data_IF_033192837182
#
_entry.id   IF_033192837182
#
_cell.length_a   1.000
_cell.length_b   1.000
_cell.length_c   1.000
_cell.angle_alpha   90.00
_cell.angle_beta   90.00
_cell.angle_gamma   90.00
#
_symmetry.space_group_name_H-M   'P 1'
#
loop_
_entity.id
_entity.type
_entity.pdbx_description
1 polymer ?
#
# COMPACT_ATOMS: atom_id res chain seq x y z
N UNK A 1 9.56 -37.34 -7.52
CA UNK A 1 9.28 -35.64 -7.06
C UNK A 1 8.79 -35.08 -7.81
N UNK A 2 7.28 -34.51 -7.13
CA UNK A 2 6.81 -33.55 -8.28
C UNK A 2 7.49 -32.34 -8.09
N UNK A 3 8.25 -31.73 -8.82
CA UNK A 3 8.82 -30.19 -9.02
C UNK A 3 7.62 -29.21 -8.96
N UNK A 4 7.34 -28.53 -8.15
CA UNK A 4 5.90 -27.72 -8.24
C UNK A 4 5.90 -26.71 -9.33
N UNK A 5 4.90 -26.31 -9.93
CA UNK A 5 4.03 -25.46 -10.76
C UNK A 5 5.59 -24.06 -10.83
N UNK A 6 6.47 -24.05 -11.27
CA UNK A 6 7.31 -23.01 -11.69
C UNK A 6 7.15 -22.21 -12.81
N UNK A 7 7.08 -20.03 -12.73
CA UNK A 7 6.34 -19.74 -13.88
C UNK A 7 6.81 -18.72 -13.26
N UNK A 8 7.51 -18.03 -14.88
CA UNK A 8 8.12 -16.72 -15.20
C UNK A 8 7.31 -15.79 -15.90
N UNK A 9 6.64 -14.50 -15.44
CA UNK A 9 5.55 -13.70 -16.47
C UNK A 9 5.91 -12.15 -16.45
N UNK A 10 5.37 -11.63 -17.53
CA UNK A 10 5.02 -10.27 -17.33
C UNK A 10 3.78 -9.76 -17.46
N UNK A 11 3.86 -8.76 -16.37
CA UNK A 11 1.80 -8.18 -16.68
C UNK A 11 1.45 -6.91 -17.01
N UNK A 12 0.80 -6.92 -17.45
CA UNK A 12 0.17 -5.46 -18.24
C UNK A 12 -1.14 -5.16 -18.43
N UNK A 13 -2.14 -4.74 -17.69
CA UNK A 13 -3.72 -4.11 -18.18
C UNK A 13 -3.83 -3.08 -17.47
N UNK A 14 -5.36 -2.93 -18.22
CA UNK A 14 -5.89 -1.36 -17.80
C UNK A 14 -7.31 -1.64 -17.24
N UNK A 15 -7.54 -0.97 -16.50
CA UNK A 15 -8.73 -0.95 -15.44
C UNK A 15 -9.38 -2.29 -14.59
N UNK A 16 -8.49 -2.59 -14.04
CA UNK A 16 -8.62 -3.74 -13.03
C UNK A 16 -9.33 -3.59 -12.11
N UNK A 17 -10.53 -4.20 -12.06
CA UNK A 17 -11.61 -4.01 -11.35
C UNK A 17 -11.72 -5.74 -9.70
N UNK A 18 -11.44 -5.01 -8.54
CA UNK A 18 -11.51 -5.46 -7.52
C UNK A 18 -12.67 -4.98 -6.63
N UNK A 19 -13.48 -6.05 -6.65
CA UNK A 19 -14.84 -5.63 -6.02
C UNK A 19 -15.08 -4.14 -6.05
N UNK A 20 -15.20 -3.33 -5.11
CA UNK A 20 -15.10 -1.70 -5.57
C UNK A 20 -13.92 -0.26 -5.66
N UNK A 21 -13.21 -1.19 -6.07
CA UNK A 21 -11.99 -0.37 -6.25
C UNK A 21 -11.65 -0.94 -8.06
N UNK A 22 -11.08 0.24 -8.50
CA UNK A 22 -10.77 -0.37 -9.93
C UNK A 22 -9.57 0.43 -10.05
N UNK A 23 -8.35 0.11 -10.56
CA UNK A 23 -6.76 0.30 -10.67
C UNK A 23 -7.20 0.42 -12.07
N UNK A 24 -6.45 1.44 -12.91
CA UNK A 24 -6.35 2.44 -13.90
C UNK A 24 -5.56 1.56 -14.80
N UNK A 25 -4.23 1.52 -14.39
CA UNK A 25 -3.22 0.37 -14.85
C UNK A 25 -2.44 -0.68 -13.67
N UNK A 26 -2.34 -1.84 -13.82
CA UNK A 26 -1.58 -2.83 -13.18
C UNK A 26 -0.40 -2.91 -13.95
N UNK A 27 0.97 -3.09 -13.67
CA UNK A 27 2.28 -3.62 -14.34
C UNK A 27 3.01 -4.71 -13.55
N UNK A 28 2.94 -5.59 -14.20
CA UNK A 28 4.23 -6.59 -12.75
C UNK A 28 5.51 -6.89 -13.69
N UNK A 29 6.44 -6.83 -13.49
CA UNK A 29 8.17 -6.57 -14.53
C UNK A 29 8.63 -8.10 -13.68
N UNK A 30 9.05 -9.01 -14.26
CA UNK A 30 10.16 -10.41 -14.19
C UNK A 30 9.32 -10.99 -13.23
N UNK A 31 8.13 -11.04 -12.72
CA UNK A 31 6.97 -12.26 -11.76
C UNK A 31 8.00 -13.55 -11.92
N UNK A 32 8.40 -14.05 -11.29
CA UNK A 32 8.28 -15.09 -10.87
C UNK A 32 7.81 -16.20 -9.36
N UNK A 33 7.01 -17.39 -9.64
CA UNK A 33 6.45 -18.01 -8.66
C UNK A 33 7.22 -19.67 -9.19
N UNK A 34 8.14 -20.29 -7.86
CA UNK A 34 8.86 -21.25 -7.53
C UNK A 34 8.20 -22.51 -7.00
N UNK A 35 6.74 -22.45 -7.14
CA UNK A 35 6.16 -23.21 -6.22
C UNK A 35 5.34 -23.21 -4.91
N UNK A 36 6.21 -21.90 -4.68
CA UNK A 36 6.25 -21.86 -2.95
C UNK A 36 6.21 -20.26 -2.68
N UNK A 37 7.15 -19.53 -3.61
CA UNK A 37 7.36 -18.07 -3.34
C UNK A 37 7.18 -17.10 -4.94
N UNK A 38 6.52 -16.19 -4.27
CA UNK A 38 5.91 -15.46 -5.85
C UNK A 38 7.60 -13.97 -5.74
N UNK A 39 8.39 -14.16 -6.68
CA UNK A 39 9.15 -13.12 -6.66
C UNK A 39 8.86 -11.99 -7.34
N UNK A 40 9.06 -10.82 -7.53
CA UNK A 40 8.57 -9.29 -8.31
C UNK A 40 9.50 -8.40 -8.36
N UNK A 41 10.31 -8.32 -9.45
CA UNK A 41 11.07 -7.09 -9.63
C UNK A 41 10.49 -5.96 -9.42
N UNK A 42 9.23 -5.91 -10.07
CA UNK A 42 8.25 -4.36 -9.64
C UNK A 42 6.77 -5.42 -9.64
N UNK A 43 5.90 -4.80 -8.64
CA UNK A 43 4.66 -4.31 -9.13
C UNK A 43 3.76 -3.57 -9.05
N UNK A 44 3.49 -2.64 -10.20
CA UNK A 44 3.18 -1.31 -9.99
C UNK A 44 1.42 -0.89 -10.42
N UNK A 45 1.27 -0.23 -9.51
CA UNK A 45 -0.16 -0.10 -9.52
C UNK A 45 -0.79 1.48 -9.52
N UNK A 46 -1.65 1.86 -10.53
CA UNK A 46 -1.54 2.87 -11.01
C UNK A 46 -2.79 3.61 -11.04
N UNK A 47 -3.76 4.99 -10.29
CA UNK A 47 -4.82 5.40 -10.26
C UNK A 47 -5.57 4.67 -9.88
N UNK A 48 -6.17 5.13 -8.92
CA UNK A 48 -7.34 4.47 -8.42
C UNK A 48 -8.41 4.87 -7.87
N UNK A 49 -9.86 4.21 -8.39
CA UNK A 49 -11.07 4.74 -8.26
C UNK A 49 -11.99 3.88 -6.84
N UNK A 50 -11.85 4.69 -6.71
CA UNK A 50 -12.96 3.80 -5.11
C UNK A 50 -15.07 4.50 -5.37
N UNK A 51 -15.38 3.48 -4.78
CA UNK A 51 -16.41 3.50 -4.57
C UNK A 51 -17.39 3.19 -3.22
N UNK A 52 -17.03 3.86 -2.68
CA UNK A 52 -17.96 3.82 -0.86
C UNK A 52 -19.74 3.35 -1.49
N UNK A 53 -20.19 2.25 -0.43
CA UNK A 53 -21.49 2.18 -1.00
C UNK A 53 -23.05 3.35 -0.99
N UNK A 54 -22.41 4.25 -0.21
CA UNK A 54 -23.49 5.62 0.17
C UNK A 54 -22.42 6.71 -0.62
N UNK A 55 -21.65 7.00 -1.30
CA UNK A 55 -21.07 8.12 -2.35
C UNK A 55 -20.72 7.71 -3.59
N UNK A 56 -20.99 8.57 -4.52
CA UNK A 56 -20.03 8.87 -5.69
C UNK A 56 -18.64 8.33 -5.49
N UNK A 57 -18.24 7.65 -6.96
CA UNK A 57 -17.26 7.16 -7.31
C UNK A 57 -16.11 8.38 -7.09
N UNK A 58 -15.12 8.21 -6.60
CA UNK A 58 -14.38 8.94 -6.87
C UNK A 58 -12.70 8.31 -7.40
N UNK A 59 -12.11 9.41 -8.16
CA UNK A 59 -10.51 9.13 -8.79
C UNK A 59 -9.82 9.80 -8.20
N UNK A 60 -8.52 9.00 -8.07
CA UNK A 60 -7.22 9.36 -7.16
C UNK A 60 -5.92 8.96 -8.19
N UNK A 61 -4.91 9.81 -8.48
CA UNK A 61 -3.66 9.93 -8.93
C UNK A 61 -2.81 8.31 -8.08
N UNK A 62 -3.28 7.96 -7.15
CA UNK A 62 -2.34 7.01 -6.13
C UNK A 62 -1.82 6.06 -6.94
N UNK A 63 -0.46 5.68 -6.35
CA UNK A 63 0.22 5.09 -6.82
C UNK A 63 0.79 4.07 -5.67
N UNK A 64 1.18 2.49 -5.74
CA UNK A 64 1.68 1.58 -4.93
C UNK A 64 2.69 0.65 -5.72
N UNK A 65 3.69 0.96 -5.37
CA UNK A 65 4.70 0.15 -5.58
C UNK A 65 5.77 -0.59 -4.97
N UNK A 66 5.62 -2.14 -5.95
CA UNK A 66 6.34 -3.17 -4.62
C UNK A 66 7.17 -3.85 -5.05
N UNK A 67 8.47 -3.99 -4.66
CA UNK A 67 9.45 -5.10 -5.36
C UNK A 67 9.64 -6.17 -4.48
N UNK A 68 9.99 -7.18 -4.56
CA UNK A 68 10.53 -8.23 -3.38
C UNK A 68 9.47 -9.60 -3.09
N UNK A 69 10.00 -10.49 -2.26
CA UNK A 69 9.35 -11.95 -2.43
C UNK A 69 7.87 -11.68 -1.40
N UNK A 70 7.39 -12.75 -1.70
CA UNK A 70 5.91 -13.25 -1.09
C UNK A 70 6.10 -14.62 -1.38
N UNK A 71 5.51 -15.16 0.17
CA UNK A 71 5.44 -16.43 0.19
C UNK A 71 7.02 -17.32 0.61
N UNK A 72 6.80 -18.70 1.69
CA UNK A 72 7.90 -18.98 1.99
C UNK A 72 8.57 -18.27 3.25
N UNK A 73 8.35 -17.09 3.47
CA UNK A 73 9.22 -15.83 3.59
C UNK A 73 8.89 -14.61 2.99
N UNK A 74 8.57 -13.63 3.72
CA UNK A 74 8.18 -12.02 2.99
C UNK A 74 9.59 -11.45 3.32
N UNK A 75 9.97 -10.80 1.90
CA UNK A 75 11.23 -9.98 1.80
C UNK A 75 10.46 -8.70 0.54
N UNK A 76 10.20 -7.37 1.06
CA UNK A 76 10.30 -6.47 0.20
C UNK A 76 10.36 -4.82 0.63
N UNK A 77 9.91 -3.98 -0.42
CA UNK A 77 9.67 -2.65 -0.14
C UNK A 77 8.59 -2.58 -1.13
N UNK A 78 8.02 -1.29 0.13
CA UNK A 78 6.39 -0.83 -0.52
C UNK A 78 6.77 0.45 -0.79
N UNK A 79 6.45 1.22 -1.72
CA UNK A 79 6.48 2.48 -1.96
C UNK A 79 4.49 3.23 -2.31
N UNK A 80 4.14 4.07 -1.69
CA UNK A 80 2.80 4.50 -2.06
C UNK A 80 2.65 6.20 -2.12
N UNK A 81 2.53 6.88 -3.24
CA UNK A 81 2.20 8.13 -3.57
C UNK A 81 1.12 7.97 -3.59
N UNK A 82 0.84 9.66 -3.59
CA UNK A 82 -0.71 10.71 -3.50
C UNK A 82 -1.61 9.14 -3.03
N UNK A 83 -1.64 8.65 -2.08
CA UNK A 83 -2.57 8.26 -1.35
C UNK A 83 -3.66 9.15 -0.45
N UNK A 84 -4.76 9.41 -0.98
CA UNK A 84 -6.21 10.04 -0.14
C UNK A 84 -6.18 9.72 1.31
N UNK A 85 -5.74 10.37 2.17
CA UNK A 85 -6.05 10.40 3.71
C UNK A 85 -7.37 9.59 3.94
N UNK A 86 -8.51 10.27 3.46
CA UNK A 86 -9.74 9.83 3.29
C UNK A 86 -10.04 7.96 2.98
N UNK A 87 -9.39 7.95 2.07
CA UNK A 87 -9.53 6.06 1.72
C UNK A 87 -8.98 5.19 2.95
N UNK A 88 -7.90 5.55 3.54
CA UNK A 88 -6.93 5.20 4.67
C UNK A 88 -8.46 5.59 5.89
N UNK A 89 -9.20 6.32 5.91
CA UNK A 89 -9.87 6.69 7.20
C UNK A 89 -11.10 5.76 6.98
N UNK A 90 -11.53 5.63 5.79
CA UNK A 90 -12.77 4.78 5.59
C UNK A 90 -12.23 3.25 5.69
N UNK A 91 -11.08 2.55 5.30
CA UNK A 91 -10.50 1.75 5.31
C UNK A 91 -10.46 1.32 6.71
N UNK A 92 -9.58 1.58 7.54
CA UNK A 92 -9.73 1.78 9.08
C UNK A 92 -11.10 2.46 9.74
N UNK A 93 -12.01 2.46 9.11
CA UNK A 93 -13.44 2.76 9.91
C UNK A 93 -12.83 3.62 11.05
N UNK A 94 -12.20 4.96 10.44
CA UNK A 94 -12.21 6.00 11.38
C UNK A 94 -13.57 6.53 11.56
N UNK A 95 -13.54 7.47 13.05
CA UNK A 95 -15.10 8.31 13.50
C UNK A 95 -14.71 9.73 13.02
N UNK A 96 -13.81 10.06 12.38
CA UNK A 96 -13.84 11.38 11.91
C UNK A 96 -13.27 11.80 10.25
N UNK A 97 -14.14 12.48 9.64
CA UNK A 97 -13.36 13.03 8.40
C UNK A 97 -12.41 13.09 8.34
N UNK A 98 -11.26 13.05 7.34
CA UNK A 98 -10.28 13.27 7.31
C UNK A 98 -9.45 13.49 5.52
N UNK A 99 -9.00 14.81 5.29
CA UNK A 99 -9.00 14.91 3.79
C UNK A 99 -7.34 15.03 4.32
N UNK A 100 -6.45 14.93 2.63
CA UNK A 100 -4.75 15.18 2.61
C UNK A 100 -4.63 14.05 1.70
N UNK A 101 -3.29 14.35 1.33
CA UNK A 101 -2.74 13.14 0.29
C UNK A 101 -1.36 12.48 1.53
N UNK A 102 -0.91 11.43 1.59
CA UNK A 102 -0.20 10.44 1.96
C UNK A 102 0.83 9.52 1.14
N UNK A 103 2.16 10.14 1.49
CA UNK A 103 2.95 9.37 0.80
C UNK A 103 4.07 8.35 1.64
N UNK A 104 4.62 7.04 1.18
CA UNK A 104 5.71 6.17 2.27
C UNK A 104 5.84 4.94 1.77
N UNK A 105 7.28 4.69 2.00
CA UNK A 105 8.27 3.98 1.84
C UNK A 105 8.29 2.78 3.29
N UNK A 106 8.19 1.43 2.97
CA UNK A 106 7.54 0.27 3.97
C UNK A 106 8.75 -0.61 3.51
N UNK A 107 9.41 -1.32 4.59
CA UNK A 107 9.85 -2.94 4.32
C UNK A 107 9.53 -3.42 5.17
N UNK A 108 9.29 -4.43 4.49
CA UNK A 108 8.86 -5.75 4.51
C UNK A 108 9.48 -7.16 4.75
N UNK A 109 9.57 -7.66 5.82
CA UNK A 109 10.13 -9.18 6.24
C UNK A 109 9.12 -9.72 7.02
N UNK A 110 9.82 -11.08 7.21
CA UNK A 110 8.95 -11.84 8.30
C UNK A 110 7.96 -13.24 7.68
N UNK A 111 7.45 -13.76 8.15
CA UNK A 111 6.36 -14.94 7.22
C UNK A 111 5.02 -14.14 7.34
N UNK A 112 4.16 -14.92 6.70
CA UNK A 112 2.86 -14.41 5.95
C UNK A 112 2.00 -14.35 7.16
N UNK A 113 1.95 -14.97 8.04
CA UNK A 113 1.70 -15.31 9.65
C UNK A 113 1.43 -14.22 10.48
N UNK A 114 3.24 -13.54 10.55
CA UNK A 114 3.35 -12.74 11.07
C UNK A 114 5.18 -12.11 10.70
N UNK A 115 3.82 -10.99 10.00
CA UNK A 115 4.54 -10.06 9.50
C UNK A 115 5.58 -8.98 10.01
N UNK A 116 6.91 -8.43 9.72
CA UNK A 116 7.35 -7.04 9.69
C UNK A 116 7.34 -6.16 9.12
N UNK A 117 6.92 -4.77 9.35
CA UNK A 117 7.10 -3.74 8.58
C UNK A 117 7.65 -2.82 9.50
N UNK A 118 8.54 -1.90 8.60
CA UNK A 118 9.10 -0.94 9.31
C UNK A 118 8.74 0.33 8.00
N UNK A 119 8.68 1.68 8.74
CA UNK A 119 8.95 2.61 7.42
C UNK A 119 8.15 3.96 7.91
N UNK A 120 8.37 4.91 6.91
CA UNK A 120 8.08 6.65 7.14
C UNK A 120 6.96 6.67 6.64
N UNK A 121 5.93 7.83 6.82
CA UNK A 121 4.54 7.78 6.37
C UNK A 121 4.76 9.71 6.03
N UNK A 122 4.95 10.16 5.08
CA UNK A 122 4.74 11.65 5.26
C UNK A 122 3.10 11.72 4.98
N UNK A 123 2.48 12.93 5.64
CA UNK A 123 0.93 13.01 5.21
C UNK A 123 0.89 14.93 5.27
N UNK A 124 0.65 14.95 3.99
CA UNK A 124 0.64 16.70 3.56
C UNK A 124 -0.81 17.16 3.57
N UNK A 125 -1.21 18.22 3.35
CA UNK A 125 -2.24 19.03 3.68
C UNK A 125 -3.35 18.38 4.01
N UNK A 126 -3.20 17.92 5.64
CA UNK A 126 -4.30 16.82 6.64
C UNK A 126 -5.72 18.38 6.95
N UNK A 127 -6.79 18.00 6.45
CA UNK A 127 -7.83 18.64 6.83
C UNK A 127 -8.42 17.55 7.79
N UNK A 128 -8.80 18.48 9.02
CA UNK A 128 -9.33 17.53 10.31
C UNK A 128 -10.66 18.37 10.73
N UNK A 129 -11.73 17.97 10.52
CA UNK A 129 -13.00 18.96 11.04
C UNK A 129 -12.87 20.69 10.33
N UNK A 130 -12.57 20.26 9.22
CA UNK A 130 -12.36 21.46 8.04
C UNK A 130 -11.19 22.89 8.82
N UNK A 131 -10.22 21.69 10.04
CA UNK A 131 -8.82 23.06 10.45
C UNK A 131 -8.00 21.61 9.14
N UNK A 132 -6.84 23.07 8.69
CA UNK A 132 -5.30 22.62 7.93
C UNK A 132 -4.86 22.16 9.29
N UNK A 133 -3.86 20.96 9.12
CA UNK A 133 -2.94 20.36 10.08
C UNK A 133 -1.67 20.23 9.33
N UNK A 134 -0.58 20.90 9.93
CA UNK A 134 0.12 21.31 9.15
C UNK A 134 0.62 19.75 8.59
N UNK A 135 2.06 19.74 7.78
CA UNK A 135 2.27 18.25 7.67
C UNK A 135 2.97 17.67 8.47
N UNK A 136 2.59 16.03 8.76
CA UNK A 136 3.58 15.33 9.47
C UNK A 136 4.01 14.15 9.04
N UNK A 137 4.85 13.71 9.52
CA UNK A 137 6.11 12.59 9.08
C UNK A 137 5.62 11.75 10.62
N UNK A 138 5.60 10.58 10.28
CA UNK A 138 5.64 9.20 11.33
C UNK A 138 6.49 8.26 10.74
N UNK A 139 7.25 7.45 11.48
CA UNK A 139 8.02 6.39 11.89
C UNK A 139 7.79 5.95 12.69
N UNK A 140 7.19 4.72 11.90
CA UNK A 140 6.31 3.52 13.08
C UNK A 140 7.72 2.12 12.70
N UNK A 141 7.06 0.93 13.23
CA UNK A 141 7.22 -0.12 13.00
C UNK A 141 6.21 -1.68 13.57
N UNK A 142 6.10 -2.65 12.99
CA UNK A 142 4.82 -3.06 13.16
C UNK A 142 5.91 -4.83 13.50
N UNK A 143 5.63 -5.06 14.65
CA UNK A 143 6.66 -6.43 15.10
C UNK A 143 6.01 -7.47 15.77
N UNK A 144 5.92 -8.60 15.82
CA UNK A 144 5.01 -9.35 16.48
C UNK A 144 3.22 -9.20 16.56
N UNK A 145 2.86 -8.15 15.88
CA UNK A 145 1.71 -8.03 15.52
C UNK A 145 1.16 -6.90 16.73
N UNK A 146 2.51 -6.12 16.57
CA UNK A 146 2.28 -4.74 17.87
C UNK A 146 2.69 -3.72 16.82
N UNK A 147 1.80 -2.55 16.42
CA UNK A 147 2.32 -1.46 15.79
C UNK A 147 2.73 -0.88 17.16
N UNK A 148 3.87 -0.12 16.80
CA UNK A 148 4.79 0.53 17.46
C UNK A 148 4.89 2.05 17.01
N UNK A 149 4.48 3.46 17.64
CA UNK A 149 4.91 4.92 16.46
C UNK A 149 6.50 5.18 17.05
N UNK A 150 7.22 4.83 16.51
CA UNK A 150 9.01 5.17 16.64
C UNK A 150 8.82 6.71 17.10
N UNK A 151 8.62 7.46 15.91
CA UNK A 151 8.45 8.92 16.18
C UNK A 151 7.99 9.50 15.29
N UNK A 152 7.05 11.26 15.20
CA UNK A 152 6.32 11.37 15.12
C UNK A 152 6.89 13.03 15.15
N UNK A 153 7.18 13.85 14.11
CA UNK A 153 7.76 15.50 13.82
C UNK A 153 6.40 16.33 12.78
N UNK A 154 6.37 17.44 13.08
CA UNK A 154 5.38 18.04 12.43
C UNK A 154 6.30 18.86 11.31
N UNK A 155 6.33 18.57 10.16
CA UNK A 155 7.57 19.48 9.27
C UNK A 155 6.26 20.85 9.14
N UNK A 156 7.00 21.81 9.43
CA UNK A 156 6.78 23.36 8.91
C UNK A 156 7.21 23.80 7.44
#
# INVERSE_FOLDING_TARGET
PQTGLSIAFNLQGEDWVWQNYRIRQVRIANGQFNGNALSLSLADLQGLVYQPPDRPAQSYDARLSFSGQMGGGQTGQLRAEAIPVGLIADVLNLPIPMAGSAEGTFTLSGDVLNPDVAGTIAVQNIYLNQREIKDLQIDFSYYNQQFRLQDWTVVE
#
